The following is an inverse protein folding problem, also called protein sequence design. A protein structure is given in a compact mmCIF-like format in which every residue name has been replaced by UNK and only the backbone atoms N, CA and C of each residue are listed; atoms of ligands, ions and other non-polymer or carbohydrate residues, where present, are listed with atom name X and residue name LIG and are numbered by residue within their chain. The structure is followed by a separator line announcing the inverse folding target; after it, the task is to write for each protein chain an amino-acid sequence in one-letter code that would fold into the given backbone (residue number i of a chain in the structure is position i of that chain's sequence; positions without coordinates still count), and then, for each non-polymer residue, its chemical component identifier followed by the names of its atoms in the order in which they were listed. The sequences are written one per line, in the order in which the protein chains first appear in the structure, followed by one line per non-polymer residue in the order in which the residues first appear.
data_IF_467283286207
#
_entry.id   IF_467283286207
#
_cell.length_a   1.000
_cell.length_b   1.000
_cell.length_c   1.000
_cell.angle_alpha   90.00
_cell.angle_beta   90.00
_cell.angle_gamma   90.00
#
_symmetry.space_group_name_H-M   'P 1'
#
loop_
_entity.id
_entity.type
_entity.pdbx_description
1 polymer ?
#
# COMPACT_ATOMS: atom_id res chain seq x y z
N UNK A 1 79.97 19.43 52.82
CA UNK A 1 79.91 18.30 51.95
C UNK A 1 78.59 18.32 51.26
N UNK A 2 78.33 19.41 50.05
CA UNK A 2 77.20 19.75 49.75
C UNK A 2 76.86 18.86 48.38
N UNK A 3 75.97 17.81 48.31
CA UNK A 3 74.74 17.01 46.86
C UNK A 3 74.35 17.86 46.22
N UNK A 4 74.39 18.71 45.10
CA UNK A 4 73.61 18.93 44.29
C UNK A 4 72.89 18.07 43.42
N UNK A 5 71.75 18.02 43.63
CA UNK A 5 70.59 17.05 43.01
C UNK A 5 70.21 17.83 41.34
N UNK A 6 70.78 16.93 40.27
CA UNK A 6 70.54 17.79 39.27
C UNK A 6 68.86 17.07 38.79
N UNK A 7 68.14 18.13 38.60
CA UNK A 7 67.11 17.29 37.90
C UNK A 7 66.85 18.15 36.18
N UNK A 8 66.89 17.18 35.83
CA UNK A 8 66.28 17.01 34.27
C UNK A 8 65.18 17.41 33.49
N UNK A 9 65.34 18.29 32.77
CA UNK A 9 63.86 18.94 32.38
C UNK A 9 63.04 17.79 31.46
N UNK A 10 61.68 17.03 31.75
CA UNK A 10 61.18 16.29 30.84
C UNK A 10 60.48 17.53 29.61
N UNK A 11 60.52 17.21 28.49
CA UNK A 11 60.69 17.76 27.07
C UNK A 11 58.92 17.33 26.81
N UNK A 12 58.31 17.98 27.06
CA UNK A 12 56.63 17.81 26.44
C UNK A 12 56.94 17.68 25.06
N UNK A 13 56.37 16.59 24.23
CA UNK A 13 56.54 16.37 23.02
C UNK A 13 55.29 17.16 22.68
N UNK A 14 54.71 17.98 21.82
CA UNK A 14 53.05 18.24 21.78
C UNK A 14 53.42 17.43 20.41
N UNK A 15 52.07 16.61 20.27
CA UNK A 15 51.66 15.98 18.95
C UNK A 15 51.26 17.03 18.03
N UNK A 16 51.73 17.51 17.18
CA UNK A 16 51.30 17.97 15.93
C UNK A 16 49.89 17.24 15.31
N UNK A 17 49.01 17.35 15.37
CA UNK A 17 48.51 16.61 14.93
C UNK A 17 47.92 16.72 13.50
N UNK A 18 48.41 16.26 12.48
CA UNK A 18 48.35 16.83 10.78
C UNK A 18 47.41 16.71 10.31
N UNK A 19 47.29 18.26 9.59
CA UNK A 19 46.24 18.71 8.62
C UNK A 19 45.47 17.48 8.05
N UNK A 20 46.40 16.48 7.72
CA UNK A 20 45.51 15.21 6.93
C UNK A 20 44.84 14.18 7.76
N UNK A 21 45.18 14.25 8.70
CA UNK A 21 44.34 13.41 10.23
C UNK A 21 42.78 14.19 9.94
N UNK A 22 42.79 15.18 10.11
CA UNK A 22 41.58 16.26 10.65
C UNK A 22 40.72 16.27 9.02
N UNK A 23 41.47 16.45 8.33
CA UNK A 23 40.14 16.43 6.50
C UNK A 23 39.65 14.89 6.69
N UNK A 24 40.40 14.00 6.72
CA UNK A 24 39.69 12.48 6.84
C UNK A 24 38.58 12.73 7.62
N UNK A 25 38.74 12.71 9.26
CA UNK A 25 37.88 12.72 9.85
C UNK A 25 36.94 13.33 9.24
N UNK A 26 36.94 14.73 8.97
CA UNK A 26 35.95 15.52 8.74
C UNK A 26 35.39 15.14 7.31
N UNK A 27 35.84 14.56 6.31
CA UNK A 27 35.15 13.84 5.13
C UNK A 27 34.24 12.13 5.96
N UNK A 28 34.70 11.69 6.42
CA UNK A 28 34.32 10.24 7.18
C UNK A 28 32.98 10.79 8.10
N UNK A 29 32.90 11.99 8.20
CA UNK A 29 31.44 12.31 9.24
C UNK A 29 30.37 12.81 8.41
N UNK A 30 31.23 13.65 6.88
CA UNK A 30 30.27 14.38 6.23
C UNK A 30 29.18 13.12 5.67
N UNK A 31 29.69 11.32 5.15
CA UNK A 31 29.05 10.83 4.31
C UNK A 31 28.60 9.74 5.19
N UNK A 32 28.39 10.02 6.45
CA UNK A 32 27.82 9.31 7.45
C UNK A 32 26.13 10.31 7.64
N UNK A 33 26.34 12.00 7.71
CA UNK A 33 25.12 12.65 7.84
C UNK A 33 23.97 12.30 6.11
N UNK A 34 24.58 11.87 5.18
CA UNK A 34 23.54 12.02 3.71
C UNK A 34 22.87 10.45 3.90
N UNK A 35 22.45 9.77 5.09
CA UNK A 35 21.91 8.60 5.13
C UNK A 35 20.48 9.09 4.74
N UNK A 36 20.20 9.10 3.52
CA UNK A 36 18.69 9.55 3.24
C UNK A 36 18.24 8.70 3.68
N UNK A 37 17.25 9.06 4.73
CA UNK A 37 16.23 7.72 4.62
C UNK A 37 15.17 7.59 4.17
N UNK A 38 15.09 6.74 2.63
CA UNK A 38 14.03 6.82 2.15
C UNK A 38 12.88 6.01 2.83
N UNK A 39 11.61 7.46 2.95
CA UNK A 39 10.59 7.45 3.11
C UNK A 39 9.76 6.56 2.01
N UNK A 40 9.41 5.12 2.34
CA UNK A 40 8.75 4.12 1.33
C UNK A 40 7.95 5.43 1.78
N UNK A 41 7.13 5.24 0.26
CA UNK A 41 5.88 5.90 0.35
C UNK A 41 4.93 5.20 0.65
N UNK A 42 3.87 5.38 1.29
CA UNK A 42 2.67 4.01 1.50
C UNK A 42 2.38 3.91 -0.30
N UNK A 43 2.28 2.65 0.00
CA UNK A 43 1.75 2.18 -1.68
C UNK A 43 0.24 2.15 -1.46
N UNK A 44 -0.48 2.45 -2.81
CA UNK A 44 -1.66 2.87 -3.05
C UNK A 44 -2.36 1.61 -2.62
N UNK A 45 -3.31 2.10 -2.10
CA UNK A 45 -4.10 1.11 -1.64
C UNK A 45 -5.61 -0.01 -1.73
N UNK A 46 -5.74 -0.59 -3.16
CA UNK A 46 -7.32 -0.30 -3.78
C UNK A 46 -7.79 -1.93 -3.05
N UNK A 47 -9.37 -1.40 -2.78
CA UNK A 47 -10.16 -2.17 -2.09
C UNK A 47 -11.15 -3.01 -2.98
N UNK A 48 -11.14 -4.36 -3.01
CA UNK A 48 -11.93 -5.09 -3.64
C UNK A 48 -13.36 -5.65 -3.18
N UNK A 49 -14.66 -5.36 -3.69
CA UNK A 49 -15.43 -6.64 -3.46
C UNK A 49 -15.67 -8.24 -3.31
N UNK A 50 -14.40 -8.06 -4.08
CA UNK A 50 -14.39 -10.22 -4.72
C UNK A 50 -13.10 -10.51 -5.02
N UNK A 51 -12.92 -11.45 -4.85
CA UNK A 51 -11.58 -11.99 -5.05
C UNK A 51 -10.90 -11.89 -6.89
N UNK A 52 -12.04 -12.18 -7.94
CA UNK A 52 -11.89 -11.96 -9.54
C UNK A 52 -11.08 -10.55 -9.84
N UNK A 53 -12.10 -9.69 -9.11
CA UNK A 53 -12.01 -8.33 -9.21
C UNK A 53 -10.44 -7.91 -8.26
N UNK A 54 -10.28 -8.42 -7.18
CA UNK A 54 -8.85 -8.05 -6.87
C UNK A 54 -7.75 -8.96 -7.41
N UNK A 55 -7.94 -10.22 -8.41
CA UNK A 55 -6.78 -10.36 -9.17
C UNK A 55 -6.45 -9.92 -10.71
N UNK A 56 -7.84 -9.30 -11.06
CA UNK A 56 -7.79 -8.61 -12.31
C UNK A 56 -6.85 -7.06 -11.72
N UNK A 57 -7.10 -6.45 -10.41
CA UNK A 57 -6.64 -5.32 -10.31
C UNK A 57 -5.33 -5.24 -10.00
N UNK A 58 -4.82 -6.80 -9.47
CA UNK A 58 -3.22 -6.51 -8.98
C UNK A 58 -2.49 -6.67 -10.21
N UNK A 59 -3.21 -7.77 -10.93
CA UNK A 59 -2.95 -7.82 -12.84
C UNK A 59 -2.04 -6.39 -13.53
N UNK A 60 -3.49 -5.38 -13.36
CA UNK A 60 -3.26 -4.25 -13.58
C UNK A 60 -2.08 -3.23 -13.19
N UNK A 61 -2.58 -3.36 -11.83
CA UNK A 61 -1.30 -2.73 -10.81
C UNK A 61 0.16 -2.92 -10.40
N UNK A 62 0.37 -4.57 -10.77
CA UNK A 62 1.04 -4.29 -10.37
C UNK A 62 1.88 -4.66 -8.76
N UNK A 63 3.64 -4.47 -8.62
CA UNK A 63 4.29 -4.17 -7.50
C UNK A 63 3.74 -2.56 -6.99
N UNK A 64 3.11 -2.14 -7.47
CA UNK A 64 2.86 -0.48 -7.49
C UNK A 64 1.58 0.09 -6.27
N UNK A 65 0.96 -0.77 -6.42
CA UNK A 65 -0.18 -0.87 -5.11
C UNK A 65 -0.42 -2.28 -4.24
N UNK A 66 -1.05 -2.31 -3.28
CA UNK A 66 -1.54 -3.16 -2.67
C UNK A 66 -3.29 -3.36 -3.02
N UNK A 67 -3.24 -4.60 -3.10
CA UNK A 67 -4.89 -5.28 -3.41
C UNK A 67 -5.62 -6.06 -2.16
N UNK A 68 -6.51 -5.43 -1.66
CA UNK A 68 -7.52 -6.57 -0.86
C UNK A 68 -8.44 -6.71 -1.19
N UNK A 69 -9.04 -7.82 -1.16
CA UNK A 69 -10.46 -8.04 -1.06
C UNK A 69 -11.41 -7.97 -0.28
N UNK A 70 -12.65 -7.97 -0.14
CA UNK A 70 -13.16 -7.54 1.42
C UNK A 70 -13.66 -9.35 1.47
N UNK A 71 -14.03 -9.85 0.34
CA UNK A 71 -14.49 -11.11 0.46
C UNK A 71 -13.66 -12.47 0.61
N UNK A 72 -13.70 -13.15 0.96
CA UNK A 72 -12.54 -14.23 1.06
C UNK A 72 -12.66 -15.19 -0.09
N UNK A 73 -11.79 -15.97 -0.83
CA UNK A 73 -11.86 -17.29 -1.64
C UNK A 73 -12.82 -17.77 -1.10
N UNK A 74 -13.86 -17.93 -2.40
CA UNK A 74 -15.28 -19.37 -2.56
C UNK A 74 -15.86 -18.70 -1.80
N UNK A 75 -16.14 -17.46 -0.87
CA UNK A 75 -17.21 -16.96 -0.52
C UNK A 75 -18.29 -16.57 -1.21
N UNK A 76 -19.78 -17.01 -0.98
CA UNK A 76 -20.95 -16.00 -1.63
C UNK A 76 -21.12 -15.00 -1.83
N UNK A 77 -20.91 -14.53 -2.80
CA UNK A 77 -21.10 -12.91 -3.25
C UNK A 77 -21.71 -11.98 -2.83
N UNK A 78 -23.19 -12.93 -3.34
CA UNK A 78 -24.69 -11.75 -3.79
C UNK A 78 -25.35 -11.52 -2.31
N UNK A 79 -25.25 -12.56 -1.53
CA UNK A 79 -25.34 -12.18 -0.13
C UNK A 79 -24.54 -11.83 0.85
N UNK A 80 -23.16 -12.08 0.99
CA UNK A 80 -22.48 -11.28 1.81
C UNK A 80 -22.71 -10.35 2.63
N UNK A 81 -22.46 -10.57 4.03
CA UNK A 81 -22.68 -10.08 5.24
C UNK A 81 -21.11 -8.91 5.61
N UNK A 82 -21.08 -7.82 5.65
CA UNK A 82 -19.65 -7.24 5.51
C UNK A 82 -19.96 -6.81 7.03
N UNK A 83 -18.41 -7.30 7.60
CA UNK A 83 -18.59 -7.49 9.58
C UNK A 83 -17.66 -6.12 9.62
N UNK A 84 -17.82 -5.18 11.09
CA UNK A 84 -16.98 -4.30 11.29
C UNK A 84 -15.75 -3.74 10.87
N UNK A 85 -14.84 -4.86 11.09
CA UNK A 85 -13.58 -5.21 10.05
C UNK A 85 -13.15 -4.83 8.70
N UNK A 86 -14.17 -5.32 8.17
CA UNK A 86 -14.26 -5.11 6.46
C UNK A 86 -14.29 -3.32 6.22
N UNK A 87 -14.92 -2.50 6.88
CA UNK A 87 -15.50 -1.48 6.74
C UNK A 87 -14.21 -0.40 7.01
N UNK A 88 -13.70 -0.87 8.36
CA UNK A 88 -12.42 -0.44 8.80
C UNK A 88 -11.26 -0.33 7.86
N UNK A 89 -11.27 -1.92 7.17
CA UNK A 89 -10.31 -2.18 5.94
C UNK A 89 -10.38 -1.26 4.80
N UNK A 90 -12.04 -0.92 4.38
CA UNK A 90 -12.60 -0.42 3.24
C UNK A 90 -11.89 1.56 3.50
N UNK A 91 -12.02 1.56 4.46
CA UNK A 91 -11.61 3.10 5.03
C UNK A 91 -10.44 3.49 4.88
N UNK A 92 -9.60 2.89 5.04
CA UNK A 92 -8.18 2.98 5.02
C UNK A 92 -7.70 2.60 3.35
N UNK A 93 -8.00 2.77 2.41
CA UNK A 93 -8.15 2.57 1.04
C UNK A 93 -8.21 3.83 0.22
N UNK A 94 -7.64 3.70 -0.53
CA UNK A 94 -7.60 5.26 -1.55
C UNK A 94 -8.25 4.95 -2.78
N UNK A 95 -8.92 3.74 -3.14
CA UNK A 95 -9.60 3.21 -4.13
C UNK A 95 -10.39 2.43 -3.92
N UNK A 96 -11.66 1.97 -3.83
CA UNK A 96 -13.07 1.08 -4.12
C UNK A 96 -13.14 0.52 -5.39
N UNK A 97 -13.12 -1.11 -6.07
CA UNK A 97 -13.68 -1.16 -7.06
C UNK A 97 -14.53 -2.46 -6.73
N UNK A 98 -15.46 -2.58 -7.21
CA UNK A 98 -16.60 -3.29 -6.94
C UNK A 98 -17.60 -3.27 -8.52
N UNK A 99 -17.89 -4.52 -9.07
CA UNK A 99 -19.21 -4.58 -10.02
C UNK A 99 -19.99 -4.19 -10.44
N UNK A 100 -20.98 -4.06 -9.82
CA UNK A 100 -22.10 -3.12 -10.17
C UNK A 100 -22.97 -4.11 -10.55
N UNK A 101 -24.26 -4.28 -11.43
CA UNK A 101 -25.08 -4.79 -12.17
C UNK A 101 -26.07 -5.29 -11.26
N UNK A 102 -25.70 -4.78 -10.14
CA UNK A 102 -26.81 -5.74 -8.50
C UNK A 102 -25.65 -6.65 -8.22
N UNK A 103 -24.80 -6.85 -8.33
CA UNK A 103 -23.61 -8.11 -7.67
C UNK A 103 -24.16 -7.92 -6.45
N UNK A 104 -23.30 -6.87 -5.84
CA UNK A 104 -23.10 -6.71 -4.27
C UNK A 104 -24.23 -5.58 -4.05
N UNK A 105 -25.31 -6.30 -3.84
CA UNK A 105 -26.88 -5.79 -3.44
C UNK A 105 -26.01 -4.66 -1.65
N UNK A 106 -25.47 -5.66 -0.77
CA UNK A 106 -24.52 -5.09 0.17
C UNK A 106 -24.13 -4.21 0.39
N UNK A 107 -23.39 -3.76 -0.58
CA UNK A 107 -22.35 -2.79 -1.29
C UNK A 107 -23.17 -1.78 -1.08
N UNK A 108 -24.08 -0.83 -1.11
CA UNK A 108 -24.57 0.24 -0.89
C UNK A 108 -24.63 0.72 0.01
N UNK A 109 -25.26 -0.49 1.14
CA UNK A 109 -25.50 0.12 2.63
C UNK A 109 -24.03 -0.29 3.23
N UNK A 110 -23.20 -0.78 3.23
CA UNK A 110 -21.88 -0.45 3.64
C UNK A 110 -20.84 0.53 3.54
N UNK A 111 -21.15 1.12 1.71
CA UNK A 111 -20.51 2.50 1.50
C UNK A 111 -21.22 3.86 2.16
N UNK A 112 -21.98 3.40 2.94
CA UNK A 112 -23.20 5.00 3.25
C UNK A 112 -22.00 5.12 4.62
N UNK A 113 -21.28 4.10 5.39
CA UNK A 113 -20.67 4.11 6.56
C UNK A 113 -19.09 4.28 5.92
N UNK A 114 -18.38 4.64 4.77
CA UNK A 114 -17.24 5.63 4.14
C UNK A 114 -17.47 6.47 3.53
N UNK A 115 -16.71 7.31 3.95
CA UNK A 115 -16.38 8.85 4.11
C UNK A 115 -14.97 8.89 3.32
N UNK A 116 -15.02 9.75 2.47
CA UNK A 116 -14.30 10.27 0.89
C UNK A 116 -12.97 9.25 0.59
N UNK A 117 -13.82 8.09 0.67
CA UNK A 117 -13.06 6.98 -0.45
C UNK A 117 -13.62 7.24 -1.75
N UNK A 118 -12.59 7.48 -2.59
CA UNK A 118 -13.15 7.13 -4.29
C UNK A 118 -13.50 5.83 -4.41
N UNK A 119 -14.46 5.51 -5.41
CA UNK A 119 -15.01 4.33 -5.96
C UNK A 119 -15.46 4.07 -7.89
N UNK A 120 -15.00 3.24 -7.97
CA UNK A 120 -15.71 2.60 -9.19
C UNK A 120 -16.20 2.12 -9.61
N UNK A 121 -17.36 1.87 -10.24
CA UNK A 121 -17.94 0.99 -10.52
C UNK A 121 -17.09 0.29 -11.74
N UNK A 122 -17.00 -1.08 -11.99
CA UNK A 122 -16.17 -1.51 -13.40
C UNK A 122 -17.22 -2.25 -14.20
N UNK A 123 -18.34 -1.93 -14.02
CA UNK A 123 -19.07 -2.57 -15.32
C UNK A 123 -19.99 -1.28 -15.72
N UNK A 124 -19.31 -0.49 -15.37
CA UNK A 124 -19.91 1.36 -15.93
C UNK A 124 -19.84 0.99 -17.49
N UNK A 125 -20.28 1.73 -18.66
CA UNK A 125 -19.84 1.27 -19.37
C UNK A 125 -20.33 0.25 -20.59
N UNK A 126 -20.38 -1.36 -19.63
CA UNK A 126 -20.69 -2.44 -20.49
C UNK A 126 -22.23 -2.58 -20.70
N UNK A 127 -22.27 -2.87 -21.94
CA UNK A 127 -23.52 -3.85 -22.37
C UNK A 127 -23.81 -4.52 -22.07
N UNK A 128 -25.11 -4.65 -21.25
CA UNK A 128 -25.22 -6.04 -19.98
C UNK A 128 -26.07 -6.52 -21.25
N UNK A 129 -25.56 -7.80 -20.74
CA UNK A 129 -26.72 -9.30 -21.66
C UNK A 129 -27.77 -9.76 -20.81
N UNK A 130 -28.89 -10.17 -20.80
CA UNK A 130 -30.37 -10.02 -19.88
C UNK A 130 -29.69 -12.04 -19.45
N UNK A 131 -30.26 -12.10 -18.35
CA UNK A 131 -30.06 -13.35 -17.77
C UNK A 131 -31.70 -14.43 -18.51
N UNK A 132 -31.12 -15.31 -19.55
CA UNK A 132 -32.14 -16.11 -20.04
C UNK A 132 -33.23 -16.58 -19.20
N UNK A 133 -32.89 -17.67 -17.96
CA UNK A 133 -33.86 -18.08 -17.44
C UNK A 133 -33.60 -18.18 -15.84
N UNK A 134 -34.50 -18.32 -15.03
CA UNK A 134 -34.13 -18.58 -13.54
C UNK A 134 -35.24 -17.07 -12.77
N UNK A 135 -35.36 -16.80 -11.98
CA UNK A 135 -35.56 -16.09 -11.18
C UNK A 135 -35.78 -14.34 -11.53
N UNK A 136 -34.46 -14.35 -12.14
CA UNK A 136 -33.65 -13.45 -13.08
C UNK A 136 -33.95 -12.87 -14.01
N UNK A 137 -34.68 -13.55 -15.08
CA UNK A 137 -34.76 -13.75 -16.40
C UNK A 137 -35.43 -12.40 -16.31
N UNK A 138 -34.47 -11.94 -17.75
CA UNK A 138 -34.92 -10.42 -18.34
C UNK A 138 -34.16 -9.25 -16.97
N UNK A 139 -32.97 -9.84 -15.87
CA UNK A 139 -32.68 -8.98 -15.40
C UNK A 139 -31.11 -8.73 -16.17
N UNK A 140 -30.54 -7.63 -15.80
CA UNK A 140 -29.02 -7.52 -16.98
C UNK A 140 -27.88 -8.44 -15.86
N UNK A 141 -27.41 -9.68 -16.66
CA UNK A 141 -26.31 -10.59 -15.85
C UNK A 141 -25.65 -9.48 -15.16
N UNK A 142 -24.80 -9.65 -14.43
CA UNK A 142 -23.88 -8.78 -13.57
C UNK A 142 -22.44 -9.86 -13.75
N UNK A 143 -22.55 -10.91 -14.41
CA UNK A 143 -21.14 -11.49 -14.44
C UNK A 143 -20.18 -11.48 -15.76
N UNK A 144 -20.31 -9.71 -15.83
CA UNK A 144 -19.62 -9.34 -17.03
C UNK A 144 -18.17 -9.41 -17.44
N UNK A 145 -17.30 -9.88 -16.43
CA UNK A 145 -15.97 -10.15 -16.13
C UNK A 145 -15.81 -11.67 -16.96
N UNK A 146 -16.73 -12.20 -17.29
CA UNK A 146 -16.24 -13.13 -17.95
C UNK A 146 -16.55 -13.90 -19.08
N UNK A 147 -16.87 -12.41 -19.86
CA UNK A 147 -16.58 -12.20 -21.41
C UNK A 147 -15.29 -11.56 -21.26
N UNK A 148 -14.33 -12.35 -22.05
CA UNK A 148 -12.60 -11.54 -22.04
C UNK A 148 -12.52 -9.94 -23.06
N UNK A 149 -13.98 -9.82 -23.39
CA UNK A 149 -14.18 -8.24 -23.76
C UNK A 149 -14.59 -7.11 -22.92
N UNK A 150 -14.90 -7.56 -21.64
CA UNK A 150 -15.06 -6.77 -20.91
C UNK A 150 -14.20 -7.06 -19.21
N UNK A 151 -13.36 -7.81 -19.59
CA UNK A 151 -12.22 -8.16 -18.70
C UNK A 151 -11.00 -7.14 -18.69
#
# INVERSE_FOLDING_TARGET
MCIMAFVKPTYLTRARASRTGLVLLACALISLATSSTSIAADKFKAITTFTVIADMARNVGGDMIIVESITRPGAEIHHYSPTPRDILRAQDADLILWNGMNMELWFSRFFTNLKDVPEVVLSDGVIPIDIADGSYKGKPNPHAWMSPDNA
#
